data_IF_888520272899
#
_entry.id   IF_888520272899
#
_cell.length_a   1.000
_cell.length_b   1.000
_cell.length_c   1.000
_cell.angle_alpha   90.00
_cell.angle_beta   90.00
_cell.angle_gamma   90.00
#
_symmetry.space_group_name_H-M   'P 1'
#
loop_
_entity.id
_entity.type
_entity.pdbx_description
1 polymer ?
#
# COMPACT_ATOMS: atom_id res chain seq x y z
N UNK A 1 -4.77 12.41 -24.13
CA UNK A 1 -3.29 12.23 -23.23
C UNK A 1 -3.60 10.80 -23.49
N UNK A 2 -2.23 10.23 -23.66
CA UNK A 2 -2.18 8.55 -23.81
C UNK A 2 -1.60 8.33 -22.68
N UNK A 3 -1.92 6.91 -22.19
CA UNK A 3 -1.15 6.46 -20.89
C UNK A 3 -1.14 5.55 -21.59
N UNK A 4 0.19 4.49 -20.24
CA UNK A 4 1.21 3.54 -21.17
C UNK A 4 0.80 2.86 -19.46
N UNK A 5 0.20 2.18 -19.53
CA UNK A 5 -0.06 0.98 -18.32
C UNK A 5 1.50 0.00 -18.16
N UNK A 6 1.88 -0.11 -16.84
CA UNK A 6 2.90 -1.13 -16.53
C UNK A 6 2.13 -2.35 -17.29
N UNK A 7 3.28 -2.99 -17.82
CA UNK A 7 2.93 -4.50 -18.24
C UNK A 7 2.80 -5.53 -16.74
N UNK A 8 2.34 -6.69 -17.49
CA UNK A 8 2.34 -7.83 -16.13
C UNK A 8 3.76 -8.19 -15.86
N UNK A 9 4.68 -8.28 -16.81
CA UNK A 9 5.89 -8.53 -16.52
C UNK A 9 6.79 -7.53 -15.58
N UNK A 10 6.75 -5.92 -16.06
CA UNK A 10 6.96 -5.25 -14.99
C UNK A 10 6.89 -5.05 -13.66
N UNK A 11 5.58 -5.03 -13.44
CA UNK A 11 4.86 -5.48 -12.34
C UNK A 11 5.05 -6.55 -11.34
N UNK A 12 5.35 -7.40 -11.79
CA UNK A 12 6.42 -8.72 -10.85
C UNK A 12 7.72 -8.54 -11.00
N UNK A 13 8.37 -8.26 -12.20
CA UNK A 13 9.96 -7.51 -11.98
C UNK A 13 10.17 -6.46 -10.31
N UNK A 14 9.23 -6.14 -10.32
CA UNK A 14 9.49 -5.08 -9.30
C UNK A 14 8.71 -5.50 -8.19
N UNK A 15 7.66 -6.52 -8.13
CA UNK A 15 7.03 -7.05 -6.55
C UNK A 15 8.26 -8.08 -6.27
N UNK A 16 8.54 -8.79 -7.31
CA UNK A 16 9.94 -9.44 -7.32
C UNK A 16 11.15 -8.57 -6.05
N UNK A 17 11.53 -7.50 -6.75
CA UNK A 17 12.69 -7.24 -6.39
C UNK A 17 12.20 -6.24 -4.68
N UNK A 18 11.06 -5.83 -4.40
CA UNK A 18 10.66 -5.77 -3.53
C UNK A 18 10.58 -6.73 -2.20
N UNK A 19 10.05 -7.77 -2.35
CA UNK A 19 10.10 -9.00 -1.67
C UNK A 19 11.71 -9.32 -1.41
N UNK A 20 12.35 -9.51 -2.45
CA UNK A 20 13.57 -10.00 -1.89
C UNK A 20 14.32 -8.81 -0.87
N UNK A 21 14.08 -7.56 -1.13
CA UNK A 21 14.34 -6.28 -0.45
C UNK A 21 13.86 -5.81 1.03
N UNK A 22 12.66 -6.64 1.25
CA UNK A 22 11.92 -6.68 2.55
C UNK A 22 11.75 -7.71 3.25
N UNK A 23 11.96 -8.63 2.80
CA UNK A 23 11.45 -10.59 2.81
C UNK A 23 11.97 -10.34 4.80
N UNK A 24 13.01 -9.79 5.30
CA UNK A 24 13.51 -9.81 6.39
C UNK A 24 12.07 -8.80 7.69
N UNK A 25 11.41 -8.41 6.93
CA UNK A 25 10.36 -6.94 7.60
C UNK A 25 8.97 -7.94 7.46
N UNK A 26 8.61 -8.41 6.26
CA UNK A 26 7.32 -8.92 6.18
C UNK A 26 7.08 -10.20 6.83
N UNK A 27 5.42 -10.39 7.15
CA UNK A 27 5.15 -11.48 7.42
C UNK A 27 4.84 -12.43 6.71
N UNK A 28 5.06 -13.91 6.67
CA UNK A 28 4.92 -15.24 6.50
C UNK A 28 3.90 -15.42 5.52
N UNK A 29 2.65 -14.21 5.29
CA UNK A 29 1.62 -14.26 4.41
C UNK A 29 1.38 -13.53 3.56
N UNK A 30 2.24 -12.40 3.66
CA UNK A 30 2.44 -10.98 3.24
C UNK A 30 2.99 -11.31 1.63
N UNK A 31 2.18 -10.39 1.21
CA UNK A 31 2.58 -9.96 -0.24
C UNK A 31 2.21 -8.65 -0.96
N UNK A 32 2.94 -8.39 -1.93
CA UNK A 32 2.84 -7.05 -2.61
C UNK A 32 2.29 -7.41 -3.69
N UNK A 33 1.47 -6.59 -4.36
CA UNK A 33 0.84 -6.37 -5.92
C UNK A 33 1.19 -4.59 -6.14
N UNK A 34 1.65 -4.37 -7.59
CA UNK A 34 1.75 -3.52 -8.17
C UNK A 34 0.87 -3.20 -9.16
N UNK A 35 0.15 -1.83 -9.43
CA UNK A 35 -0.27 -1.08 -10.60
C UNK A 35 0.25 0.00 -10.78
N UNK A 36 0.28 0.16 -12.32
CA UNK A 36 0.52 2.05 -12.49
C UNK A 36 0.55 2.41 -13.76
N UNK A 37 0.86 4.00 -13.84
CA UNK A 37 0.86 3.86 -15.90
C UNK A 37 1.64 5.12 -15.41
N UNK A 38 2.13 5.66 -16.74
CA UNK A 38 2.81 6.58 -17.22
C UNK A 38 2.03 7.90 -18.16
N UNK A 39 2.14 8.72 -18.47
CA UNK A 39 1.27 9.44 -19.75
C UNK A 39 2.40 11.03 -19.70
N UNK A 40 1.78 11.87 -20.19
CA UNK A 40 2.24 12.81 -20.79
C UNK A 40 2.51 14.13 -20.07
N UNK A 41 1.95 14.06 -18.69
CA UNK A 41 1.60 14.31 -17.40
C UNK A 41 2.30 14.09 -16.18
N UNK A 42 1.95 13.01 -16.16
CA UNK A 42 2.37 12.43 -14.72
C UNK A 42 2.80 10.97 -14.81
N UNK A 43 2.90 10.69 -13.89
CA UNK A 43 3.27 8.98 -13.46
C UNK A 43 3.29 8.67 -12.13
N UNK A 44 2.19 7.39 -12.25
CA UNK A 44 1.09 7.25 -11.51
C UNK A 44 1.16 5.98 -10.56
N UNK A 45 1.97 5.02 -9.65
CA UNK A 45 2.19 4.03 -8.76
C UNK A 45 0.98 3.89 -7.84
N UNK A 46 0.63 2.28 -7.36
CA UNK A 46 -0.47 2.14 -6.76
C UNK A 46 0.68 0.75 -6.00
N UNK A 47 0.71 0.53 -4.59
CA UNK A 47 1.26 -0.67 -4.36
C UNK A 47 0.02 -0.82 -3.00
N UNK A 48 0.03 -2.15 -3.54
CA UNK A 48 -0.82 -2.92 -1.88
C UNK A 48 0.49 -3.98 -1.46
N UNK A 49 -0.09 -3.29 0.26
CA UNK A 49 1.07 -4.19 0.82
C UNK A 49 -0.80 -5.13 1.67
N UNK A 50 -0.33 -6.43 1.53
CA UNK A 50 -2.09 -7.53 2.21
C UNK A 50 -1.38 -8.59 2.87
N UNK A 51 -2.52 -9.44 4.20
CA UNK A 51 -2.10 -10.67 3.57
C UNK A 51 -2.96 -11.61 3.26
N UNK A 52 -3.01 -12.83 3.19
CA UNK A 52 -3.85 -13.71 3.10
C UNK A 52 -5.02 -13.73 3.21
N UNK A 53 -4.73 -13.43 4.30
CA UNK A 53 -6.64 -13.79 5.11
C UNK A 53 -7.29 -12.20 5.51
N UNK A 54 -6.78 -11.11 4.21
CA UNK A 54 -7.39 -9.97 4.89
C UNK A 54 -7.93 -9.16 5.87
N UNK A 55 -6.81 -9.46 6.92
CA UNK A 55 -7.04 -8.76 8.12
C UNK A 55 -6.13 -7.65 8.30
N UNK A 56 -4.84 -7.49 7.09
CA UNK A 56 -4.62 -6.45 6.87
C UNK A 56 -3.94 -6.34 5.17
N UNK A 57 -4.64 -4.83 5.01
CA UNK A 57 -4.69 -4.57 3.68
C UNK A 57 -4.17 -3.35 3.50
N UNK A 58 -3.44 -2.67 2.81
CA UNK A 58 -2.24 -0.96 3.12
C UNK A 58 -2.35 -0.86 1.21
N UNK A 59 -3.32 0.01 0.96
CA UNK A 59 -3.11 0.51 -0.52
C UNK A 59 -2.35 2.05 -0.08
N UNK A 60 -1.18 2.08 -0.86
CA UNK A 60 -0.36 3.10 -1.19
C UNK A 60 -0.36 3.88 -2.40
N UNK A 61 -0.64 4.75 -2.63
CA UNK A 61 -0.77 5.47 -4.18
C UNK A 61 0.10 6.55 -4.18
N UNK A 62 1.10 6.56 -5.23
CA UNK A 62 1.56 7.73 -5.26
C UNK A 62 2.11 8.12 -7.01
N UNK A 63 1.89 10.06 -6.81
CA UNK A 63 1.42 10.29 -8.75
C UNK A 63 3.18 11.70 -8.03
N UNK A 64 3.40 11.55 -9.42
CA UNK A 64 4.44 13.24 -9.44
C UNK A 64 3.83 13.26 -10.86
N UNK A 65 3.73 14.42 -10.28
CA UNK A 65 3.10 15.45 -12.31
C UNK A 65 4.63 16.22 -12.63
N UNK A 66 4.99 15.55 -14.09
CA UNK A 66 6.12 15.95 -14.40
C UNK A 66 6.14 17.70 -14.96
N UNK A 67 5.13 18.40 -15.10
CA UNK A 67 5.32 19.67 -14.96
C UNK A 67 5.76 20.43 -14.13
N UNK A 68 5.62 20.36 -12.60
CA UNK A 68 5.88 20.66 -11.39
C UNK A 68 7.16 20.41 -11.28
N UNK A 69 7.59 19.32 -11.81
CA UNK A 69 9.02 18.89 -11.24
C UNK A 69 10.00 19.11 -12.36
N UNK A 70 9.78 19.72 -13.21
CA UNK A 70 10.68 20.01 -14.67
C UNK A 70 11.08 18.21 -15.20
N UNK A 71 10.54 17.60 -15.16
CA UNK A 71 10.81 16.10 -15.50
C UNK A 71 10.23 15.65 -17.21
N UNK A 72 11.09 15.72 -18.45
CA UNK A 72 10.98 15.62 -19.37
C UNK A 72 10.33 14.03 -19.87
N UNK A 73 10.87 13.04 -19.60
CA UNK A 73 10.81 11.55 -19.91
C UNK A 73 9.90 10.98 -18.38
N UNK A 74 8.75 10.59 -18.91
CA UNK A 74 7.70 9.73 -17.61
C UNK A 74 8.61 8.57 -17.45
N UNK A 75 9.22 7.95 -18.12
CA UNK A 75 9.99 7.04 -17.66
C UNK A 75 10.66 7.45 -16.41
N UNK A 76 11.34 8.59 -16.28
CA UNK A 76 12.11 8.95 -15.36
C UNK A 76 11.33 9.23 -14.30
N UNK A 77 9.86 9.77 -14.14
CA UNK A 77 9.17 10.87 -13.26
C UNK A 77 8.55 8.83 -12.40
N UNK A 78 8.27 7.54 -13.50
CA UNK A 78 7.71 6.35 -12.58
C UNK A 78 9.14 5.88 -11.70
N UNK A 79 10.30 5.92 -12.33
CA UNK A 79 11.17 5.34 -11.43
C UNK A 79 11.26 5.81 -10.08
N UNK A 80 11.14 7.56 -10.12
CA UNK A 80 11.15 8.26 -9.06
C UNK A 80 10.48 7.86 -7.66
N UNK A 81 8.92 7.73 -8.49
CA UNK A 81 7.59 7.24 -8.26
C UNK A 81 7.74 6.27 -7.75
N UNK A 82 8.44 5.29 -8.02
CA UNK A 82 8.77 3.29 -7.61
C UNK A 82 10.47 3.88 -6.27
N UNK A 83 11.06 4.67 -6.80
CA UNK A 83 12.27 4.77 -5.77
C UNK A 83 11.41 5.72 -4.11
N UNK A 84 10.70 6.63 -4.47
CA UNK A 84 9.82 7.30 -2.76
C UNK A 84 9.11 6.06 -2.44
N UNK A 85 7.97 5.04 -3.14
CA UNK A 85 7.51 3.80 -2.78
C UNK A 85 8.36 3.02 -1.74
N UNK A 86 9.45 2.42 -2.55
CA UNK A 86 10.64 1.21 -1.74
C UNK A 86 11.42 2.41 -0.65
N UNK A 87 11.36 3.48 -0.33
CA UNK A 87 12.00 4.31 0.84
C UNK A 87 11.14 4.04 1.72
N UNK A 88 9.84 4.82 1.44
CA UNK A 88 8.57 5.08 2.21
C UNK A 88 8.25 3.41 2.54
N UNK A 89 8.10 2.47 2.03
CA UNK A 89 7.87 1.30 2.09
C UNK A 89 8.51 0.14 3.51
N UNK A 90 10.15 0.97 2.87
CA UNK A 90 10.95 0.06 3.60
C UNK A 90 10.80 0.99 5.71
N UNK A 91 10.86 1.97 5.19
CA UNK A 91 10.97 2.62 6.16
C UNK A 91 9.64 2.19 7.58
N UNK A 92 8.30 1.95 6.34
CA UNK A 92 7.08 1.66 7.65
C UNK A 92 7.16 0.03 8.05
N UNK A 93 7.96 -0.75 7.42
CA UNK A 93 7.67 -1.76 7.87
C UNK A 93 9.15 -1.88 8.85
N UNK A 94 10.49 -1.02 9.55
CA UNK A 94 11.37 -0.88 10.02
C UNK A 94 11.30 -0.88 11.25
N UNK A 95 10.13 0.63 11.19
CA UNK A 95 10.05 1.29 12.10
C UNK A 95 8.54 0.61 12.56
N UNK A 96 8.12 -0.53 12.58
CA UNK A 96 7.20 -1.44 13.15
C UNK A 96 5.60 -1.28 12.97
N UNK A 97 5.29 -0.43 11.73
CA UNK A 97 4.13 -0.21 11.13
C UNK A 97 3.68 1.32 11.18
N UNK A 98 4.53 2.31 11.99
CA UNK A 98 4.07 3.37 12.62
C UNK A 98 3.86 4.45 11.94
N UNK A 99 4.68 4.07 10.92
CA UNK A 99 4.95 5.76 10.08
C UNK A 99 3.75 5.46 8.84
N UNK A 100 2.61 6.90 9.36
CA UNK A 100 1.29 6.52 8.34
C UNK A 100 1.40 7.47 7.22
N UNK A 101 1.04 7.55 6.00
CA UNK A 101 0.86 8.54 5.07
C UNK A 101 -1.10 8.73 5.10
N UNK A 102 -1.12 9.98 4.99
CA UNK A 102 -2.52 10.63 5.37
C UNK A 102 -3.18 9.82 4.35
N UNK A 103 -4.60 9.84 4.51
CA UNK A 103 -5.70 9.93 3.65
C UNK A 103 -5.98 10.13 2.48
N UNK A 104 -5.72 11.37 2.89
CA UNK A 104 -5.89 12.53 1.72
C UNK A 104 -4.83 12.39 0.89
N UNK A 105 -4.86 12.86 -0.37
CA UNK A 105 -3.58 13.00 -0.86
C UNK A 105 -2.70 14.40 -0.15
N UNK A 106 -1.40 14.12 -0.02
CA UNK A 106 -0.46 14.63 0.73
C UNK A 106 0.79 14.98 -0.17
N UNK A 107 0.99 16.06 -0.06
CA UNK A 107 2.94 16.43 -0.67
C UNK A 107 3.93 16.00 0.27
N UNK A 108 4.90 15.09 -0.86
CA UNK A 108 6.12 15.16 0.29
C UNK A 108 7.50 15.59 -0.83
N UNK A 109 8.25 15.84 -0.26
CA UNK A 109 9.43 16.15 -0.96
C UNK A 109 10.60 14.92 -0.24
N UNK A 110 10.97 14.53 -1.97
CA UNK A 110 11.88 13.09 -2.34
C UNK A 110 12.88 13.85 -2.73
N UNK A 111 13.96 13.67 -2.39
CA UNK A 111 14.79 14.59 -2.94
C UNK A 111 14.92 16.28 -2.89
N UNK A 112 14.43 16.26 -4.44
CA UNK A 112 14.13 17.61 -5.16
C UNK A 112 12.38 18.21 -5.85
N UNK A 113 12.23 16.87 -5.81
CA UNK A 113 10.47 16.16 -6.19
C UNK A 113 10.02 16.33 -5.18
N UNK A 114 8.63 16.96 -5.83
CA UNK A 114 7.58 16.30 -5.15
C UNK A 114 6.78 15.54 -5.53
N UNK A 115 6.44 14.43 -4.73
CA UNK A 115 5.53 13.63 -4.60
C UNK A 115 4.23 13.76 -3.84
N UNK A 116 3.33 13.69 -4.94
CA UNK A 116 2.23 12.97 -3.99
C UNK A 116 1.51 12.02 -3.51
N UNK A 117 1.02 11.30 -2.62
CA UNK A 117 1.13 10.17 -1.58
C UNK A 117 0.27 9.98 -0.77
N UNK A 118 -0.59 8.93 -0.85
CA UNK A 118 -2.04 8.76 -0.05
C UNK A 118 -1.56 7.08 0.71
N UNK A 119 -2.28 6.71 1.65
CA UNK A 119 -2.48 5.61 2.01
C UNK A 119 -3.29 5.10 3.40
N UNK A 120 -4.12 4.13 3.57
CA UNK A 120 -5.03 3.75 4.23
C UNK A 120 -4.73 2.28 4.35
N UNK A 121 -4.53 2.11 6.12
CA UNK A 121 -4.42 0.59 6.35
C UNK A 121 -6.41 0.18 6.73
N UNK A 122 -6.73 -1.10 6.07
CA UNK A 122 -7.45 -1.54 6.43
C UNK A 122 -7.97 -2.76 6.83
N UNK A 123 -8.82 -3.09 7.42
CA UNK A 123 -8.95 -4.71 7.77
C UNK A 123 -10.40 -4.90 6.92
N UNK A 124 -10.32 -5.72 5.77
CA UNK A 124 -11.45 -6.57 4.96
C UNK A 124 -12.09 -7.25 5.38
N UNK A 125 -11.27 -8.23 6.16
CA UNK A 125 -11.81 -9.10 7.10
C UNK A 125 -12.98 -9.05 8.25
N UNK A 126 -13.12 -7.78 8.93
CA UNK A 126 -13.62 -6.69 9.57
C UNK A 126 -15.04 -6.21 9.27
N UNK A 127 -14.73 -5.62 7.42
CA UNK A 127 -15.28 -4.78 6.84
C UNK A 127 -16.11 -5.67 6.22
N UNK A 128 -15.97 -7.00 6.12
CA UNK A 128 -16.93 -8.15 5.82
C UNK A 128 -17.85 -8.83 6.93
N UNK A 129 -17.26 -8.63 7.71
CA UNK A 129 -18.22 -9.01 9.23
C UNK A 129 -19.38 -8.18 9.49
N UNK A 130 -18.70 -6.97 9.43
CA UNK A 130 -19.82 -5.89 9.19
C UNK A 130 -20.78 -5.84 8.55
N UNK A 131 -20.41 -6.15 7.20
CA UNK A 131 -21.38 -6.27 5.99
C UNK A 131 -22.32 -7.49 6.00
N UNK A 132 -21.90 -8.49 6.47
CA UNK A 132 -22.77 -10.02 6.86
C UNK A 132 -23.48 -9.15 7.65
N UNK A 133 -23.70 -9.30 8.97
CA UNK A 133 -24.10 -8.34 10.39
C UNK A 133 -25.55 -7.71 9.57
N UNK A 134 -24.74 -6.39 8.56
CA UNK A 134 -25.91 -5.42 8.28
C UNK A 134 -26.68 -5.76 6.95
N UNK A 135 -26.78 -6.67 7.15
CA UNK A 135 -27.40 -7.54 5.81
C UNK A 135 -28.47 -8.48 6.56
N UNK A 136 -27.70 -9.19 7.41
CA UNK A 136 -28.36 -10.14 8.87
C UNK A 136 -28.12 -11.40 8.00
N UNK A 137 -27.25 -11.55 7.48
CA UNK A 137 -26.53 -12.82 7.30
C UNK A 137 -26.34 -13.66 8.52
N UNK A 138 -25.83 -12.86 9.70
CA UNK A 138 -25.37 -12.89 10.51
C UNK A 138 -25.95 -12.65 11.82
N UNK A 139 -26.36 -13.28 13.37
CA UNK A 139 -26.29 -12.56 14.17
C UNK A 139 -25.05 -11.62 14.99
N UNK A 140 -25.66 -10.93 16.29
CA UNK A 140 -24.66 -10.12 16.75
C UNK A 140 -23.82 -11.14 17.93
N UNK A 141 -24.31 -11.90 18.07
CA UNK A 141 -23.73 -12.92 19.01
C UNK A 141 -22.61 -13.76 18.29
N UNK A 142 -23.09 -13.55 16.69
CA UNK A 142 -22.01 -14.47 15.94
C UNK A 142 -20.46 -13.56 15.17
N UNK A 143 -21.28 -12.58 15.30
CA UNK A 143 -20.20 -11.21 14.99
C UNK A 143 -19.57 -11.05 16.13
N UNK A 144 -20.01 -10.74 17.60
CA UNK A 144 -19.03 -10.72 18.49
C UNK A 144 -17.88 -11.60 18.74
N UNK A 145 -18.74 -12.83 18.61
CA UNK A 145 -17.64 -13.93 18.50
C UNK A 145 -16.27 -14.01 17.35
N UNK A 146 -16.99 -13.91 16.29
CA UNK A 146 -15.70 -13.96 15.27
C UNK A 146 -14.76 -12.38 15.66
N UNK A 147 -15.05 -11.07 15.98
CA UNK A 147 -14.60 -9.67 16.18
C UNK A 147 -13.50 -10.37 17.52
N UNK A 148 -13.94 -10.97 18.57
CA UNK A 148 -13.32 -11.68 19.41
C UNK A 148 -11.77 -12.84 18.92
N UNK A 149 -12.28 -13.20 17.94
CA UNK A 149 -11.00 -14.42 17.46
C UNK A 149 -9.69 -13.48 16.74
N UNK A 150 -10.55 -12.06 15.92
CA UNK A 150 -9.44 -11.39 15.29
C UNK A 150 -8.37 -10.59 16.32
N UNK A 151 -9.06 -10.00 17.79
CA UNK A 151 -8.35 -9.12 18.49
C UNK A 151 -7.38 -10.62 19.84
N UNK A 152 -7.26 -11.49 19.44
CA UNK A 152 -6.38 -12.97 20.14
C UNK A 152 -5.25 -13.10 19.03
N UNK A 153 -5.64 -12.85 17.65
CA UNK A 153 -4.64 -12.77 16.18
C UNK A 153 -3.10 -11.90 16.82
N UNK A 154 -3.74 -10.72 17.27
CA UNK A 154 -2.75 -9.63 17.37
C UNK A 154 -3.09 -9.65 18.31
N UNK A 155 -1.61 -10.17 18.80
CA UNK A 155 -0.77 -9.98 21.10
C UNK A 155 -0.73 -8.47 20.34
N UNK A 156 -0.89 -7.69 21.12
CA UNK A 156 -0.28 -6.66 21.52
C UNK A 156 0.64 -6.40 22.42
N UNK A 157 2.05 -6.72 21.06
CA UNK A 157 3.57 -6.36 21.53
C UNK A 157 3.69 -5.10 22.03
N UNK A 158 3.09 -5.00 23.67
CA UNK A 158 3.38 -3.70 24.34
C UNK A 158 4.21 -4.80 25.81
N UNK A 159 5.28 -3.84 25.81
CA UNK A 159 6.17 -4.15 27.11
C UNK A 159 7.22 -4.66 27.61
N UNK A 160 8.17 -5.07 26.60
CA UNK A 160 9.53 -5.05 26.85
C UNK A 160 10.67 -3.76 27.27
#
# INVERSE_FOLDING_TARGET
MRRVELTRLECAEIVDALLERHDAYLGDDESFVIEGFTSESEAHVKMLLSNKDESFYYPVECRLHLGDNEIREPGDALMLVLDFLDYYISRFLREDRELFLPIEWGSFEFDKYEVWARGQILNRKLDQIADRLMRGDISEEEAQRLLRSEAKDHPRKGDG
#
